data_IF_114406761161
#
_entry.id   IF_114406761161
#
_cell.length_a   1.000
_cell.length_b   1.000
_cell.length_c   1.000
_cell.angle_alpha   90.00
_cell.angle_beta   90.00
_cell.angle_gamma   90.00
#
_symmetry.space_group_name_H-M   'P 1'
#
loop_
_entity.id
_entity.type
_entity.pdbx_description
1 polymer ?
#
# COMPACT_ATOMS: atom_id res chain seq x y z
N UNK A 1 9.69 -19.85 5.83
CA UNK A 1 9.75 -18.82 4.36
C UNK A 1 8.64 -17.35 5.10
N UNK A 2 9.21 -16.11 5.25
CA UNK A 2 7.80 -15.60 5.78
C UNK A 2 6.97 -15.16 4.30
N UNK A 3 5.48 -15.30 5.18
CA UNK A 3 4.62 -15.78 4.49
C UNK A 3 4.11 -13.69 3.89
N UNK A 4 4.35 -13.59 2.65
CA UNK A 4 4.69 -12.22 2.02
C UNK A 4 2.81 -12.01 2.33
N UNK A 5 2.82 -10.65 3.06
CA UNK A 5 1.26 -9.87 2.79
C UNK A 5 0.67 -10.11 2.25
N UNK A 6 -0.69 -10.50 1.99
CA UNK A 6 -1.41 -9.99 0.79
C UNK A 6 -1.54 -8.48 0.48
N UNK A 7 -1.61 -8.10 -0.68
CA UNK A 7 -1.70 -6.86 -1.56
C UNK A 7 -3.07 -6.10 -0.79
N UNK A 8 -2.81 -4.62 -0.69
CA UNK A 8 -4.23 -4.19 -0.09
C UNK A 8 -4.98 -4.05 -1.22
N UNK A 9 -6.81 -4.18 -1.24
CA UNK A 9 -7.84 -3.85 -1.99
C UNK A 9 -7.49 -2.12 -2.44
N UNK A 10 -7.43 -1.59 -3.37
CA UNK A 10 -7.67 -0.11 -3.40
C UNK A 10 -9.42 0.12 -3.18
N UNK A 11 -9.63 1.40 -2.56
CA UNK A 11 -11.04 1.27 -2.34
C UNK A 11 -11.60 2.21 -3.40
N UNK A 12 -12.89 1.86 -3.95
CA UNK A 12 -13.26 2.57 -5.25
C UNK A 12 -13.67 3.83 -4.86
N UNK A 13 -13.87 4.57 -6.05
CA UNK A 13 -14.87 6.12 -5.95
C UNK A 13 -16.27 5.83 -5.87
N UNK A 14 -16.54 6.85 -5.04
CA UNK A 14 -17.93 7.04 -5.23
C UNK A 14 -18.59 7.21 -6.61
N UNK A 15 -19.58 6.73 -6.95
CA UNK A 15 -20.27 7.39 -8.02
C UNK A 15 -20.18 8.59 -8.68
N UNK A 16 -19.71 9.16 -10.22
CA UNK A 16 -19.82 10.11 -10.66
C UNK A 16 -21.47 10.84 -10.50
N UNK A 17 -21.18 11.90 -9.60
CA UNK A 17 -22.43 12.82 -9.92
C UNK A 17 -22.97 13.01 -11.75
N UNK A 18 -23.96 13.03 -11.80
CA UNK A 18 -25.35 13.61 -12.98
C UNK A 18 -24.58 14.94 -13.39
N UNK A 19 -24.36 15.55 -14.41
CA UNK A 19 -23.99 16.94 -15.25
C UNK A 19 -24.77 17.70 -14.89
N UNK A 20 -26.04 17.27 -14.31
CA UNK A 20 -27.11 18.17 -13.87
C UNK A 20 -27.19 18.35 -12.19
N UNK A 21 -25.85 17.62 -11.40
CA UNK A 21 -25.93 18.10 -10.18
C UNK A 21 -25.45 19.59 -9.64
N UNK A 22 -25.78 19.71 -8.60
CA UNK A 22 -25.57 20.77 -8.22
C UNK A 22 -24.82 21.14 -7.43
N UNK A 23 -23.94 22.01 -7.29
CA UNK A 23 -22.07 22.34 -7.16
C UNK A 23 -21.51 21.83 -5.97
N UNK A 24 -22.69 21.84 -4.66
CA UNK A 24 -22.01 21.56 -3.63
C UNK A 24 -22.32 19.88 -3.60
N UNK A 25 -22.58 19.34 -4.51
CA UNK A 25 -22.90 17.56 -5.10
C UNK A 25 -21.69 17.49 -5.50
N UNK A 26 -21.16 17.85 -6.32
CA UNK A 26 -19.12 18.18 -7.11
C UNK A 26 -18.66 18.22 -6.24
N UNK A 27 -18.63 19.34 -5.44
CA UNK A 27 -17.56 19.51 -4.33
C UNK A 27 -17.35 18.47 -2.90
N UNK A 28 -18.82 18.26 -2.94
CA UNK A 28 -18.80 16.52 -1.90
C UNK A 28 -17.91 15.20 -2.53
N UNK A 29 -18.06 15.29 -3.94
CA UNK A 29 -17.33 14.31 -4.79
C UNK A 29 -16.00 14.80 -4.70
N UNK A 30 -16.01 15.61 -5.17
CA UNK A 30 -14.19 15.79 -4.92
C UNK A 30 -13.41 15.69 -3.82
N UNK A 31 -14.35 16.07 -2.33
CA UNK A 31 -14.09 15.51 -0.86
C UNK A 31 -13.49 14.10 -1.22
N UNK A 32 -14.88 13.34 -1.20
CA UNK A 32 -14.88 12.09 -1.44
C UNK A 32 -13.55 11.90 -2.19
N UNK A 33 -13.30 11.33 -3.14
CA UNK A 33 -12.38 11.15 -4.08
C UNK A 33 -10.86 11.38 -3.51
N UNK A 34 -10.85 12.65 -2.75
CA UNK A 34 -9.21 12.98 -2.23
C UNK A 34 -9.17 12.17 -0.69
N UNK A 35 -10.38 11.71 -0.39
CA UNK A 35 -10.28 11.15 1.07
C UNK A 35 -9.72 9.51 0.61
N UNK A 36 -10.35 9.27 -0.78
CA UNK A 36 -10.04 7.71 -1.45
C UNK A 36 -8.68 7.64 -1.25
N UNK A 37 -8.15 8.78 -1.84
CA UNK A 37 -6.83 8.87 -2.60
C UNK A 37 -5.49 8.71 -1.09
N UNK A 38 -5.87 9.63 -0.30
CA UNK A 38 -5.02 9.22 1.27
C UNK A 38 -4.91 8.08 1.23
N UNK A 39 -6.38 7.18 1.86
CA UNK A 39 -6.81 5.91 2.55
C UNK A 39 -5.97 5.41 1.54
N UNK A 40 -6.03 5.03 0.14
CA UNK A 40 -5.60 3.79 -0.49
C UNK A 40 -3.63 4.27 -0.68
N UNK A 41 -2.88 5.28 -0.33
CA UNK A 41 -1.83 5.62 -0.80
C UNK A 41 -1.43 5.28 0.70
N UNK A 42 -1.78 5.60 2.15
CA UNK A 42 -1.89 4.85 2.97
C UNK A 42 -1.19 3.45 3.14
N UNK A 43 -2.45 2.80 3.10
CA UNK A 43 -2.63 1.28 2.29
C UNK A 43 -1.69 0.78 1.75
N UNK A 44 -1.02 1.74 0.44
CA UNK A 44 0.15 0.77 -0.10
C UNK A 44 1.26 1.13 0.31
N UNK A 45 1.36 2.07 1.07
CA UNK A 45 2.36 2.77 2.18
C UNK A 45 2.96 2.25 2.92
N UNK A 46 2.00 1.54 3.66
CA UNK A 46 2.13 0.39 4.91
C UNK A 46 2.68 -0.70 4.17
N UNK A 47 2.18 -1.18 2.79
CA UNK A 47 2.16 -2.97 2.42
C UNK A 47 3.55 -2.63 2.20
N UNK A 48 4.28 -1.69 1.28
CA UNK A 48 5.50 -1.27 0.88
C UNK A 48 6.68 -1.13 1.97
N UNK A 49 5.91 -1.08 3.32
CA UNK A 49 6.97 -1.03 4.43
C UNK A 49 7.08 -2.43 4.89
N UNK A 50 6.35 -3.13 4.86
CA UNK A 50 6.04 -4.59 5.35
C UNK A 50 6.91 -5.54 4.55
N UNK A 51 6.77 -5.62 3.05
CA UNK A 51 7.73 -6.02 1.59
C UNK A 51 8.96 -5.57 2.76
N UNK A 52 9.54 -4.28 2.67
CA UNK A 52 10.51 -3.73 2.20
C UNK A 52 11.60 -4.67 4.00
N UNK A 53 10.69 -4.59 4.92
CA UNK A 53 11.30 -5.09 5.97
C UNK A 53 11.32 -6.94 6.07
N UNK A 54 10.58 -7.18 5.72
CA UNK A 54 10.58 -8.75 5.11
C UNK A 54 11.87 -8.80 4.46
N UNK A 55 12.18 -8.74 2.93
CA UNK A 55 13.04 -8.34 2.04
C UNK A 55 14.38 -8.30 2.66
N UNK A 56 14.91 -7.08 3.92
CA UNK A 56 15.92 -6.76 4.98
C UNK A 56 16.06 -8.00 5.34
N UNK A 57 15.19 -8.35 6.31
CA UNK A 57 15.48 -9.63 7.21
C UNK A 57 15.76 -10.66 6.22
N UNK A 58 15.38 -11.28 4.74
CA UNK A 58 15.72 -12.23 4.59
C UNK A 58 17.10 -12.11 4.13
N UNK A 59 17.57 -10.80 2.77
CA UNK A 59 18.49 -10.69 3.00
C UNK A 59 20.02 -10.65 4.21
N UNK A 60 19.33 -10.24 5.47
CA UNK A 60 19.90 -10.39 6.46
C UNK A 60 20.64 -11.96 7.23
N UNK A 61 19.41 -12.52 6.67
CA UNK A 61 19.92 -14.11 6.85
C UNK A 61 20.74 -14.85 6.10
N UNK A 62 20.26 -14.31 4.54
CA UNK A 62 21.42 -14.69 3.65
C UNK A 62 22.92 -14.42 4.14
N UNK A 63 22.95 -13.45 4.37
CA UNK A 63 24.42 -13.04 4.50
C UNK A 63 24.78 -13.71 5.81
N UNK A 64 24.20 -13.66 6.81
CA UNK A 64 24.30 -14.80 7.79
C UNK A 64 25.26 -16.07 7.42
N UNK A 65 23.95 -16.84 6.72
CA UNK A 65 24.54 -17.94 6.57
C UNK A 65 25.83 -18.27 5.50
N UNK A 66 25.95 -16.98 4.63
CA UNK A 66 27.38 -16.82 4.18
C UNK A 66 28.74 -16.93 4.78
N UNK A 67 28.52 -15.26 5.78
CA UNK A 67 29.48 -15.66 6.27
C UNK A 67 29.86 -16.75 7.44
N UNK A 68 29.21 -17.38 7.91
CA UNK A 68 29.25 -18.75 8.63
C UNK A 68 30.00 -19.96 7.91
N UNK A 69 29.12 -20.20 6.36
CA UNK A 69 29.48 -20.96 5.70
C UNK A 69 31.27 -20.65 5.05
N UNK A 70 31.79 -19.39 4.99
CA UNK A 70 32.58 -18.90 4.83
C UNK A 70 34.42 -19.65 6.18
N UNK A 71 33.52 -19.20 7.06
CA UNK A 71 34.42 -19.18 7.78
C UNK A 71 34.68 -21.11 8.72
N UNK A 72 34.00 -21.69 8.01
CA UNK A 72 33.97 -23.16 7.94
C UNK A 72 34.77 -23.63 6.95
#
# INVERSE_FOLDING_TARGET
>A
MSKIPKKPVKRKYPKMPKKTASLQVWENYKKRCADIDKINAQKLSEYKKKIAAINNGEKKKESIIKGIAKKR
#
